data_IF_051601311828
#
_entry.id   IF_051601311828
#
_cell.length_a   1.000
_cell.length_b   1.000
_cell.length_c   1.000
_cell.angle_alpha   90.00
_cell.angle_beta   90.00
_cell.angle_gamma   90.00
#
_symmetry.space_group_name_H-M   'P 1'
#
loop_
_entity.id
_entity.type
_entity.pdbx_description
1 polymer ?
#
# COMPACT_ATOMS: atom_id res chain seq x y z
N UNK A 1 2.68 6.51 -26.90
CA UNK A 1 1.37 7.19 -26.50
C UNK A 1 -0.28 6.15 -26.29
N UNK A 2 -0.10 5.71 -25.33
CA UNK A 2 -1.30 5.31 -24.80
C UNK A 2 -1.28 5.67 -23.66
N UNK A 3 -2.18 6.36 -23.18
CA UNK A 3 -2.49 6.83 -21.90
C UNK A 3 -3.46 6.04 -21.18
N UNK A 4 -3.20 4.47 -20.62
CA UNK A 4 -4.64 4.03 -20.23
C UNK A 4 -5.01 5.17 -18.92
N UNK A 5 -6.13 5.62 -19.21
CA UNK A 5 -7.02 6.52 -18.54
C UNK A 5 -6.77 5.51 -17.34
N UNK A 6 -6.60 6.66 -15.94
CA UNK A 6 -6.58 6.30 -14.57
C UNK A 6 -8.49 5.89 -14.33
N UNK A 7 -8.78 4.87 -14.73
CA UNK A 7 -10.28 4.53 -14.29
C UNK A 7 -10.62 5.14 -13.19
N UNK A 8 -11.36 6.16 -13.29
CA UNK A 8 -12.68 6.58 -12.90
C UNK A 8 -12.85 5.54 -11.21
N UNK A 9 -11.54 5.81 -10.16
CA UNK A 9 -11.87 5.50 -8.81
C UNK A 9 -12.05 6.42 -7.66
N UNK A 10 -12.74 7.28 -8.67
CA UNK A 10 -13.09 8.87 -7.68
C UNK A 10 -14.30 9.00 -7.17
N UNK A 11 -15.56 7.90 -8.08
CA UNK A 11 -16.90 7.93 -7.73
C UNK A 11 -16.99 7.07 -6.30
N UNK A 12 -16.33 5.98 -6.24
CA UNK A 12 -16.20 5.29 -5.11
C UNK A 12 -16.16 5.64 -3.00
N UNK A 13 -15.17 6.99 -3.46
CA UNK A 13 -15.06 7.18 -2.30
C UNK A 13 -16.11 7.86 -0.80
N UNK A 14 -17.32 7.82 -1.71
CA UNK A 14 -18.32 7.60 -0.71
C UNK A 14 -19.22 6.98 -0.60
N UNK A 15 -19.54 5.63 -0.68
CA UNK A 15 -20.40 4.51 -0.35
C UNK A 15 -19.49 4.26 0.95
N UNK A 16 -20.17 4.16 1.78
CA UNK A 16 -19.71 3.14 3.27
C UNK A 16 -17.80 3.12 4.04
N UNK A 17 -18.28 3.79 4.89
CA UNK A 17 -17.20 3.75 5.53
C UNK A 17 -17.31 2.83 6.21
N UNK A 18 -16.26 1.65 6.13
CA UNK A 18 -16.00 0.26 6.39
C UNK A 18 -16.27 0.01 8.03
N UNK A 19 -16.60 0.61 8.35
CA UNK A 19 -16.89 0.94 9.78
C UNK A 19 -19.03 0.62 9.68
N UNK A 20 -19.48 1.06 8.70
CA UNK A 20 -20.64 0.77 8.70
C UNK A 20 -21.38 -0.76 8.37
N UNK A 21 -20.29 -1.25 7.34
CA UNK A 21 -20.18 -2.45 6.80
C UNK A 21 -20.35 -3.35 8.12
N UNK A 22 -19.67 -3.36 9.06
CA UNK A 22 -19.16 -4.27 10.22
C UNK A 22 -20.41 -3.85 10.98
N UNK A 23 -20.81 -2.98 10.97
CA UNK A 23 -22.24 -2.41 11.82
C UNK A 23 -23.18 -2.91 10.77
N UNK A 24 -23.49 -3.75 10.20
CA UNK A 24 -24.80 -3.67 9.24
C UNK A 24 -24.22 -5.44 9.76
N UNK A 25 -23.02 -6.06 9.15
CA UNK A 25 -22.81 -7.27 9.92
C UNK A 25 -22.94 -8.04 10.93
N UNK A 26 -22.33 -6.72 12.01
CA UNK A 26 -23.13 -7.23 13.58
C UNK A 26 -24.36 -7.38 14.13
N UNK A 27 -25.10 -6.53 13.44
CA UNK A 27 -26.84 -6.42 13.31
C UNK A 27 -27.07 -7.73 12.66
N UNK A 28 -26.69 -7.99 11.71
CA UNK A 28 -27.49 -9.50 11.06
C UNK A 28 -26.74 -10.86 11.24
N UNK A 29 -25.47 -10.90 12.00
CA UNK A 29 -25.28 -11.54 12.57
C UNK A 29 -25.47 -12.30 14.15
N UNK A 30 -25.77 -11.06 14.94
CA UNK A 30 -27.03 -11.32 16.20
C UNK A 30 -27.96 -11.79 15.71
N UNK A 31 -28.75 -11.28 14.40
CA UNK A 31 -29.99 -11.90 14.27
C UNK A 31 -30.29 -13.04 13.91
N UNK A 32 -28.99 -13.53 13.37
CA UNK A 32 -28.66 -14.78 12.81
C UNK A 32 -28.77 -15.90 14.27
N UNK A 33 -27.73 -15.60 15.16
CA UNK A 33 -27.94 -16.42 16.38
C UNK A 33 -28.89 -16.02 17.32
N UNK A 34 -29.58 -15.18 17.41
CA UNK A 34 -30.53 -14.56 18.07
C UNK A 34 -32.35 -15.92 17.32
N UNK A 35 -32.06 -15.99 16.29
CA UNK A 35 -33.22 -17.05 15.57
C UNK A 35 -32.62 -18.28 15.71
N UNK A 36 -31.57 -18.64 16.26
CA UNK A 36 -31.30 -20.24 16.65
C UNK A 36 -31.66 -20.11 18.01
N UNK A 37 -31.65 -19.60 18.51
CA UNK A 37 -32.44 -19.62 20.21
C UNK A 37 -33.91 -19.18 20.44
N UNK A 38 -34.72 -19.06 19.73
CA UNK A 38 -36.34 -19.25 19.79
C UNK A 38 -36.75 -20.25 19.55
N UNK A 39 -36.79 -21.19 20.78
CA UNK A 39 -37.17 -22.12 21.50
C UNK A 39 -38.20 -22.21 23.00
N UNK A 40 -37.63 -21.14 23.98
CA UNK A 40 -37.68 -20.85 25.38
C UNK A 40 -38.69 -19.76 25.74
N UNK A 41 -39.80 -19.51 25.62
CA UNK A 41 -40.51 -18.70 26.65
C UNK A 41 -40.93 -16.94 26.45
N UNK A 42 -42.45 -17.36 25.63
CA UNK A 42 -43.02 -15.84 25.80
C UNK A 42 -43.13 -14.79 26.68
N UNK A 43 -43.33 -15.53 27.73
CA UNK A 43 -43.25 -14.88 29.34
C UNK A 43 -43.06 -13.38 29.39
N UNK A 44 -41.45 -13.16 29.28
CA UNK A 44 -40.64 -12.34 29.78
C UNK A 44 -40.00 -11.64 28.38
N UNK A 45 -40.47 -11.61 27.80
CA UNK A 45 -39.91 -11.04 26.27
C UNK A 45 -39.80 -9.45 26.62
N UNK A 46 -40.19 -8.56 27.11
CA UNK A 46 -40.33 -7.29 26.56
C UNK A 46 -39.67 -6.90 27.72
N UNK A 47 -39.03 -7.21 28.91
CA UNK A 47 -38.14 -6.14 29.66
C UNK A 47 -36.66 -6.72 29.11
N UNK A 48 -36.35 -7.87 28.64
CA UNK A 48 -35.10 -8.29 27.77
C UNK A 48 -35.51 -7.80 26.29
N UNK A 49 -35.87 -7.08 25.53
CA UNK A 49 -35.90 -6.27 24.50
C UNK A 49 -35.21 -5.21 24.97
N UNK A 50 -35.96 -4.53 26.32
CA UNK A 50 -35.10 -3.10 26.24
C UNK A 50 -33.87 -2.94 26.56
N UNK A 51 -33.64 -3.95 27.40
CA UNK A 51 -32.56 -3.96 27.79
C UNK A 51 -31.17 -4.40 26.48
N UNK A 52 -31.52 -5.49 25.80
CA UNK A 52 -30.70 -6.06 24.39
C UNK A 52 -30.97 -4.96 23.71
N UNK A 53 -31.49 -4.18 23.78
CA UNK A 53 -31.67 -2.67 22.14
C UNK A 53 -30.19 -1.68 23.04
N UNK A 54 -30.77 -1.43 24.09
CA UNK A 54 -29.59 -0.89 25.38
C UNK A 54 -28.22 -1.59 24.75
N UNK A 55 -28.65 -2.36 25.38
CA UNK A 55 -26.52 -3.34 25.62
C UNK A 55 -26.16 -3.12 24.15
N UNK A 56 -27.00 -3.59 22.60
CA UNK A 56 -26.18 -3.32 21.36
C UNK A 56 -26.12 -1.76 21.27
N UNK A 57 -27.01 -0.95 21.50
CA UNK A 57 -26.71 0.39 21.11
C UNK A 57 -25.46 1.00 22.21
N UNK A 58 -25.28 0.63 23.23
CA UNK A 58 -23.93 0.62 23.76
C UNK A 58 -22.31 -0.23 23.14
N UNK A 59 -22.49 -1.94 23.21
CA UNK A 59 -21.55 -2.66 22.97
C UNK A 59 -21.16 -2.14 21.54
N UNK A 60 -22.17 -1.98 20.35
CA UNK A 60 -21.84 -1.87 18.93
C UNK A 60 -20.92 -0.30 18.72
N UNK A 61 -20.95 0.84 19.53
CA UNK A 61 -20.21 1.77 18.94
C UNK A 61 -19.07 1.46 19.99
N UNK A 62 -18.88 0.34 21.07
CA UNK A 62 -17.53 -0.10 21.60
C UNK A 62 -16.73 -0.89 21.10
N UNK A 63 -17.49 -1.88 20.26
CA UNK A 63 -17.02 -2.78 19.10
C UNK A 63 -16.29 -1.97 17.91
N UNK A 64 -16.87 -1.05 17.70
CA UNK A 64 -16.37 0.11 16.19
C UNK A 64 -15.22 0.84 17.08
N UNK A 65 -15.11 1.56 18.05
CA UNK A 65 -14.29 2.14 18.67
C UNK A 65 -13.07 2.03 18.73
N UNK A 66 -12.85 0.13 19.26
CA UNK A 66 -11.54 -0.27 19.05
C UNK A 66 -11.20 -1.39 17.97
N UNK A 67 -12.70 -1.40 16.99
CA UNK A 67 -11.95 -1.45 15.84
C UNK A 67 -11.00 -0.36 14.64
N UNK A 68 -11.92 0.76 15.24
CA UNK A 68 -10.56 1.83 14.51
C UNK A 68 -8.94 1.89 15.29
N UNK A 69 -8.95 2.02 16.02
CA UNK A 69 -7.76 1.86 16.89
C UNK A 69 -6.96 0.73 16.16
N UNK A 70 -7.66 -0.73 16.75
CA UNK A 70 -7.39 -1.84 15.87
C UNK A 70 -6.59 -2.18 14.24
N UNK A 71 -7.58 -1.16 13.66
CA UNK A 71 -7.24 -1.15 11.94
C UNK A 71 -5.97 -0.37 12.10
N UNK A 72 -5.99 0.90 12.26
CA UNK A 72 -4.63 1.81 12.67
C UNK A 72 -3.15 1.32 12.95
N UNK A 73 -3.35 0.47 14.40
CA UNK A 73 -1.94 -0.46 14.63
C UNK A 73 -1.68 -1.49 13.42
N UNK A 74 -2.84 -2.88 12.72
CA UNK A 74 -2.90 -3.23 11.83
C UNK A 74 -2.64 -2.74 10.72
N UNK A 75 -2.94 -1.59 9.80
CA UNK A 75 -2.42 -0.39 8.76
C UNK A 75 -0.97 -0.61 9.19
N UNK A 76 -0.23 -0.22 10.27
CA UNK A 76 0.82 0.09 10.21
C UNK A 76 1.69 -1.27 10.10
N UNK A 77 1.72 -2.56 10.46
CA UNK A 77 2.21 -3.84 10.42
C UNK A 77 1.90 -3.77 8.79
N UNK A 78 0.67 -3.51 8.28
CA UNK A 78 0.45 -4.17 7.19
C UNK A 78 1.75 -3.38 6.29
N UNK A 79 1.77 -1.69 6.32
CA UNK A 79 2.84 -1.10 5.69
C UNK A 79 4.30 -1.85 5.52
N UNK A 80 4.65 -2.08 7.28
CA UNK A 80 6.36 -3.04 7.32
C UNK A 80 6.18 -4.13 6.40
N UNK A 81 4.88 -5.12 6.42
CA UNK A 81 5.03 -6.22 5.61
C UNK A 81 5.14 -5.85 4.30
N UNK A 82 4.50 -4.75 3.76
CA UNK A 82 4.85 -4.35 2.18
C UNK A 82 6.01 -3.79 1.88
N UNK A 83 6.73 -3.05 2.45
CA UNK A 83 8.15 -3.12 2.51
C UNK A 83 8.96 -4.13 3.18
N UNK A 84 8.45 -5.29 3.16
CA UNK A 84 9.28 -6.84 3.21
C UNK A 84 10.09 -6.54 4.83
N UNK A 85 9.78 -5.67 5.81
CA UNK A 85 10.44 -4.89 6.76
C UNK A 85 9.80 -6.00 8.25
N UNK A 86 8.56 -6.13 8.28
CA UNK A 86 7.82 -6.55 8.87
C UNK A 86 7.58 -8.17 8.46
N UNK A 87 8.15 -8.86 8.03
CA UNK A 87 8.49 -10.62 6.88
C UNK A 87 9.34 -11.14 8.21
N UNK A 88 9.26 -12.20 8.67
CA UNK A 88 9.80 -12.89 9.43
C UNK A 88 11.23 -13.68 8.44
N UNK A 89 12.11 -13.79 8.89
CA UNK A 89 13.17 -14.14 7.94
C UNK A 89 13.15 -15.77 7.42
N UNK A 90 12.40 -16.69 7.62
CA UNK A 90 12.28 -17.97 6.93
C UNK A 90 11.36 -17.72 5.52
N UNK A 91 10.12 -17.38 6.66
CA UNK A 91 8.97 -16.78 5.50
C UNK A 91 9.74 -15.55 4.30
N UNK A 92 10.70 -14.81 4.49
CA UNK A 92 10.97 -13.74 3.40
C UNK A 92 11.55 -14.35 2.51
N UNK A 93 12.35 -15.71 3.15
CA UNK A 93 13.28 -16.32 1.65
C UNK A 93 12.69 -17.18 1.24
N UNK A 94 11.73 -17.73 1.59
CA UNK A 94 10.72 -18.29 0.88
C UNK A 94 10.05 -17.83 0.18
N UNK A 95 9.32 -16.72 0.19
CA UNK A 95 8.24 -15.97 -0.84
C UNK A 95 9.46 -15.41 -1.66
N UNK A 96 10.71 -14.90 -1.34
CA UNK A 96 11.64 -14.09 -2.36
C UNK A 96 11.93 -15.68 -3.12
N UNK A 97 12.03 -16.42 -2.91
CA UNK A 97 13.08 -17.85 -3.53
C UNK A 97 11.83 -18.09 -4.73
N UNK A 98 9.95 -18.66 -3.94
CA UNK A 98 9.40 -18.52 -5.08
C UNK A 98 9.03 -17.44 -5.61
N UNK A 99 9.10 -16.01 -5.51
CA UNK A 99 8.96 -15.34 -6.11
C UNK A 99 9.81 -14.99 -7.32
N UNK A 100 11.30 -15.09 -7.24
CA UNK A 100 12.19 -15.04 -8.13
C UNK A 100 12.36 -16.22 -9.26
N UNK A 101 11.76 -17.83 -8.93
CA UNK A 101 11.75 -18.22 -9.48
C UNK A 101 10.24 -18.20 -10.62
N UNK A 102 9.53 -17.43 -9.97
CA UNK A 102 8.03 -17.10 -11.25
C UNK A 102 8.78 -16.04 -11.95
N UNK A 103 9.54 -15.64 -11.54
CA UNK A 103 10.15 -13.92 -12.58
C UNK A 103 10.93 -14.97 -13.49
N UNK A 104 11.99 -15.87 -13.24
CA UNK A 104 13.19 -16.25 -14.16
C UNK A 104 12.13 -17.29 -15.21
N UNK A 105 11.27 -17.83 -14.99
CA UNK A 105 10.03 -18.73 -15.86
C UNK A 105 9.31 -17.29 -16.73
N UNK A 106 8.80 -16.32 -16.56
CA UNK A 106 8.49 -14.96 -17.14
C UNK A 106 9.22 -15.06 -18.06
N UNK A 107 10.75 -14.61 -17.44
CA UNK A 107 11.81 -13.74 -17.83
C UNK A 107 12.05 -14.43 -19.52
N UNK A 108 12.59 -16.18 -19.31
CA UNK A 108 12.76 -16.55 -20.29
C UNK A 108 11.67 -17.05 -21.43
N UNK A 109 10.00 -16.62 -20.84
CA UNK A 109 9.83 -16.46 -22.04
C UNK A 109 9.63 -14.91 -22.82
N UNK A 110 9.65 -13.72 -22.20
CA UNK A 110 10.30 -12.74 -22.44
C UNK A 110 11.22 -12.57 -23.88
N UNK A 111 12.21 -13.47 -23.31
CA UNK A 111 13.85 -13.68 -23.94
C UNK A 111 13.45 -14.31 -25.34
N UNK A 112 12.89 -15.42 -25.20
CA UNK A 112 12.51 -16.94 -26.14
C UNK A 112 11.46 -16.14 -27.27
N UNK A 113 10.57 -15.04 -26.93
CA UNK A 113 9.46 -14.30 -27.77
C UNK A 113 10.56 -13.62 -28.92
N UNK A 114 10.62 -13.92 -29.95
CA UNK A 114 10.66 -13.36 -31.42
C UNK A 114 9.97 -12.27 -31.95
N UNK A 115 8.98 -12.05 -31.57
CA UNK A 115 8.00 -11.25 -31.77
C UNK A 115 7.46 -10.43 -30.86
N UNK A 116 7.41 -8.88 -31.71
CA UNK A 116 7.63 -7.92 -31.15
C UNK A 116 5.94 -7.61 -30.03
N UNK A 117 4.93 -8.30 -30.26
CA UNK A 117 3.39 -8.10 -30.05
C UNK A 117 3.72 -9.08 -28.76
N UNK A 118 3.90 -10.40 -28.87
CA UNK A 118 4.22 -11.27 -27.84
C UNK A 118 5.27 -11.15 -26.87
N UNK A 119 6.35 -10.43 -27.42
CA UNK A 119 7.48 -10.03 -25.90
C UNK A 119 6.61 -8.82 -25.35
N UNK A 120 6.18 -7.79 -25.83
CA UNK A 120 5.27 -6.88 -25.04
C UNK A 120 4.31 -7.27 -24.07
N UNK A 121 3.50 -8.40 -24.35
CA UNK A 121 2.51 -8.92 -23.68
C UNK A 121 2.93 -9.77 -22.71
N UNK A 122 3.88 -10.39 -22.76
CA UNK A 122 5.19 -11.52 -21.60
C UNK A 122 5.73 -10.72 -21.04
N UNK A 123 6.55 -9.52 -21.28
CA UNK A 123 6.86 -8.43 -20.49
C UNK A 123 5.74 -7.68 -19.57
N UNK A 124 4.65 -7.23 -19.69
CA UNK A 124 3.79 -7.25 -19.19
C UNK A 124 3.43 -8.53 -17.64
N UNK A 125 3.09 -9.41 -18.59
CA UNK A 125 3.04 -10.49 -17.42
C UNK A 125 4.21 -10.29 -16.57
N UNK A 126 5.37 -10.67 -16.78
CA UNK A 126 6.50 -10.63 -16.38
C UNK A 126 6.65 -9.08 -15.15
N UNK A 127 6.08 -8.15 -15.73
CA UNK A 127 5.99 -6.63 -14.90
C UNK A 127 4.93 -6.88 -13.67
N UNK A 128 3.73 -7.92 -13.74
CA UNK A 128 3.06 -7.85 -12.88
C UNK A 128 4.15 -8.31 -11.77
N UNK A 129 4.82 -9.73 -11.76
CA UNK A 129 5.78 -10.28 -10.43
C UNK A 129 7.03 -9.00 -10.52
N UNK A 130 7.57 -8.58 -10.99
CA UNK A 130 8.73 -7.61 -10.54
C UNK A 130 8.78 -7.02 -11.89
N UNK A 131 9.36 -5.61 -12.15
CA UNK A 131 9.94 -4.81 -13.07
C UNK A 131 11.69 -5.29 -13.64
N UNK A 132 12.12 -5.44 -12.62
CA UNK A 132 13.56 -6.26 -12.02
C UNK A 132 13.37 -7.50 -11.71
N UNK A 133 14.76 -7.68 -11.52
CA UNK A 133 15.02 -9.21 -10.59
C UNK A 133 14.53 -9.03 -9.38
N UNK A 134 13.88 -9.62 -8.43
CA UNK A 134 13.36 -9.51 -7.29
C UNK A 134 14.01 -9.96 -6.21
N UNK A 135 14.19 -8.54 -5.34
CA UNK A 135 15.19 -8.16 -4.17
C UNK A 135 14.28 -8.65 -2.94
N UNK A 136 13.11 -7.95 -3.04
CA UNK A 136 12.31 -8.02 -1.80
C UNK A 136 11.06 -9.19 -1.64
N UNK A 137 10.30 -9.43 -0.56
CA UNK A 137 9.79 -10.67 -0.38
C UNK A 137 8.05 -9.94 -1.31
N UNK A 138 7.92 -8.84 -1.11
CA UNK A 138 7.05 -7.92 -1.49
C UNK A 138 7.20 -6.98 -2.86
N UNK A 139 6.04 -7.12 -3.70
CA UNK A 139 6.17 -6.41 -5.17
C UNK A 139 6.41 -4.76 -4.90
N UNK A 140 5.43 -4.00 -3.39
CA UNK A 140 5.45 -2.97 -2.90
C UNK A 140 7.23 -2.55 -2.42
N UNK A 141 7.75 -3.22 -1.90
CA UNK A 141 9.33 -3.18 -1.40
C UNK A 141 10.09 -3.65 -2.71
N UNK A 142 9.95 -4.27 -3.83
CA UNK A 142 10.48 -4.23 -4.62
C UNK A 142 10.92 -2.74 -5.82
N UNK A 143 9.56 -2.52 -5.64
CA UNK A 143 9.16 -1.11 -6.33
C UNK A 143 10.15 0.21 -5.43
N UNK A 144 9.77 -0.11 -4.35
CA UNK A 144 10.97 1.28 -3.71
C UNK A 144 12.31 1.13 -3.73
N UNK A 145 12.65 -0.02 -3.39
CA UNK A 145 13.99 -0.42 -3.06
C UNK A 145 14.60 -0.38 -4.88
N UNK A 146 13.76 -0.52 -6.02
CA UNK A 146 13.94 -0.40 -7.28
C UNK A 146 14.38 1.41 -7.68
N UNK A 147 13.38 2.25 -7.13
CA UNK A 147 13.40 3.24 -7.09
C UNK A 147 14.55 4.41 -6.40
N UNK A 148 15.11 3.36 -5.47
CA UNK A 148 16.06 3.72 -4.50
C UNK A 148 17.41 3.40 -5.22
N UNK A 149 17.60 2.90 -5.93
CA UNK A 149 18.81 2.26 -7.09
C UNK A 149 18.69 3.21 -7.93
N UNK A 150 17.69 3.20 -8.49
CA UNK A 150 17.39 4.06 -9.63
C UNK A 150 17.88 5.47 -9.63
N UNK A 151 17.91 6.00 -8.50
CA UNK A 151 18.13 7.18 -7.88
C UNK A 151 19.74 7.47 -7.62
N UNK A 152 19.97 5.87 -6.93
CA UNK A 152 21.03 6.15 -6.34
C UNK A 152 22.33 6.10 -7.58
N UNK A 153 22.25 4.57 -8.56
CA UNK A 153 22.93 4.70 -9.85
C UNK A 153 22.86 5.81 -11.08
N UNK A 154 21.72 6.32 -10.89
CA UNK A 154 21.67 7.66 -12.00
C UNK A 154 22.46 9.15 -11.39
N UNK A 155 22.12 9.32 -10.32
CA UNK A 155 22.42 10.46 -9.84
C UNK A 155 23.35 10.53 -8.76
N UNK A 156 24.01 9.13 -8.19
CA UNK A 156 25.16 8.95 -7.38
C UNK A 156 24.34 9.65 -5.63
N UNK A 157 23.14 9.67 -5.57
CA UNK A 157 22.48 10.94 -4.52
C UNK A 157 21.59 9.47 -3.19
N UNK A 158 21.87 9.64 -2.47
CA UNK A 158 21.39 8.45 -1.40
C UNK A 158 19.52 9.34 -1.19
N UNK A 159 18.48 8.49 -1.62
CA UNK A 159 17.51 8.92 -1.50
C UNK A 159 16.75 9.20 -0.03
N UNK A 160 17.14 8.09 1.29
CA UNK A 160 16.45 8.23 2.37
C UNK A 160 16.93 10.00 2.91
N UNK A 161 18.88 9.79 2.80
CA UNK A 161 19.35 11.42 3.45
C UNK A 161 18.73 12.25 2.69
N UNK A 162 18.66 12.47 1.17
CA UNK A 162 18.17 13.61 0.60
C UNK A 162 16.85 14.37 0.81
N UNK A 163 16.64 13.16 1.26
CA UNK A 163 14.76 12.97 1.21
C UNK A 163 14.72 14.44 1.73
N UNK A 164 14.34 14.61 3.06
CA UNK A 164 13.70 15.50 4.19
C UNK A 164 14.40 16.79 3.58
N UNK A 165 15.48 17.30 2.97
CA UNK A 165 16.25 18.42 2.78
C UNK A 165 15.68 18.72 1.08
N UNK A 166 15.29 17.74 0.17
CA UNK A 166 14.60 17.83 -0.56
C UNK A 166 12.91 18.02 -0.92
N UNK A 167 12.56 17.39 -0.12
CA UNK A 167 11.23 18.28 0.63
C UNK A 167 11.05 19.75 0.66
N UNK A 168 11.85 20.35 1.35
CA UNK A 168 12.14 21.56 2.09
C UNK A 168 12.32 22.53 0.52
N UNK A 169 12.97 21.94 -0.66
CA UNK A 169 12.80 22.97 -1.74
C UNK A 169 11.94 22.65 -2.60
N UNK A 170 10.95 21.59 -2.36
CA UNK A 170 9.61 21.17 -3.26
C UNK A 170 8.83 22.51 -3.22
N UNK A 171 8.17 22.62 -4.45
CA UNK A 171 6.77 23.52 -4.56
C UNK A 171 5.62 22.83 -3.67
N UNK A 172 4.93 23.87 -3.19
CA UNK A 172 3.78 23.19 -2.74
C UNK A 172 2.96 22.66 -3.38
N UNK A 173 2.30 22.57 -4.60
CA UNK A 173 1.79 21.80 -5.83
C UNK A 173 2.33 20.35 -5.64
N UNK A 174 3.70 20.21 -5.94
CA UNK A 174 4.32 19.15 -5.84
C UNK A 174 4.34 18.38 -4.53
N UNK A 175 4.54 19.27 -3.17
CA UNK A 175 4.39 18.47 -2.01
C UNK A 175 2.43 18.18 -1.80
N UNK A 176 1.76 18.83 -2.29
CA UNK A 176 0.35 17.75 -2.10
C UNK A 176 0.21 16.81 -3.13
N UNK A 177 0.76 16.84 -3.99
CA UNK A 177 0.54 15.83 -4.98
C UNK A 177 1.23 14.45 -4.54
N UNK A 178 2.53 14.61 -3.73
CA UNK A 178 3.20 13.57 -3.00
C UNK A 178 2.29 13.14 -1.75
N UNK A 179 1.64 13.73 -0.77
CA UNK A 179 1.21 13.41 -0.04
C UNK A 179 -0.23 13.04 -0.56
N UNK A 180 -0.97 13.69 -1.48
CA UNK A 180 -2.27 12.23 -1.91
C UNK A 180 -1.63 11.24 -2.42
N UNK A 181 -0.71 11.13 -3.44
CA UNK A 181 -0.17 9.35 -3.58
C UNK A 181 0.21 8.51 -1.54
N UNK A 182 0.61 9.49 -1.01
CA UNK A 182 1.35 8.85 0.24
C UNK A 182 -0.53 8.03 0.67
N UNK A 183 -1.30 9.26 0.76
CA UNK A 183 -2.69 9.14 1.69
C UNK A 183 -3.38 8.01 0.73
N UNK A 184 -3.45 7.83 -0.13
CA UNK A 184 -3.58 6.47 -1.46
C UNK A 184 -3.28 5.28 -0.82
N UNK A 185 -1.79 5.13 -0.65
CA UNK A 185 -0.71 4.19 0.19
C UNK A 185 -1.84 3.80 1.15
N UNK A 186 -1.91 4.76 2.15
CA UNK A 186 -2.09 4.49 3.11
C UNK A 186 -3.40 4.21 3.59
N UNK A 187 -4.43 4.43 3.07
CA UNK A 187 -5.79 4.11 2.70
C UNK A 187 -5.75 2.68 2.02
N UNK A 188 -5.00 2.51 1.25
CA UNK A 188 -5.07 1.06 0.66
C UNK A 188 -4.52 -0.18 2.03
N UNK A 189 -3.71 0.48 2.65
CA UNK A 189 -3.25 -0.77 3.75
C UNK A 189 -4.31 -0.89 4.62
N UNK A 190 -5.23 0.25 5.25
CA UNK A 190 -5.87 0.45 6.39
C UNK A 190 -7.43 -0.32 5.37
N UNK A 191 -7.45 -0.71 4.45
CA UNK A 191 -8.24 -1.33 3.67
C UNK A 191 -8.30 -2.70 3.68
N UNK A 192 -6.62 -3.41 3.97
CA UNK A 192 -5.92 -4.77 4.17
C UNK A 192 -6.37 -5.08 5.46
N UNK A 193 -6.21 -4.18 6.50
CA UNK A 193 -6.66 -4.15 7.74
C UNK A 193 -8.22 -4.35 8.16
N UNK A 194 -9.24 -3.82 7.07
CA UNK A 194 -10.13 -3.91 7.81
C UNK A 194 -10.57 -5.91 6.94
N UNK A 195 -10.01 -5.87 6.05
CA UNK A 195 -10.41 -7.39 5.07
C UNK A 195 -9.80 -8.53 6.27
N UNK A 196 -8.30 -8.20 6.73
CA UNK A 196 -8.16 -8.97 7.95
C UNK A 196 -9.37 -9.20 9.19
N UNK A 197 -9.97 -8.29 9.92
CA UNK A 197 -10.81 -7.74 10.48
C UNK A 197 -12.24 -9.16 10.40
N UNK A 198 -12.96 -8.98 8.96
CA UNK A 198 -14.22 -9.41 8.20
C UNK A 198 -13.55 -10.67 8.49
N UNK A 199 -12.04 -10.89 7.80
CA UNK A 199 -11.60 -12.96 8.01
C UNK A 199 -11.69 -13.17 9.14
N UNK A 200 -11.27 -12.77 10.12
CA UNK A 200 -12.00 -13.32 11.37
C UNK A 200 -12.88 -13.19 11.93
N UNK A 201 -13.80 -12.51 11.49
CA UNK A 201 -15.23 -12.25 11.89
C UNK A 201 -16.01 -13.63 10.66
N UNK A 202 -15.48 -14.13 9.62
CA UNK A 202 -16.31 -15.21 8.90
C UNK A 202 -16.12 -16.28 9.48
N UNK A 203 -14.89 -16.37 10.36
CA UNK A 203 -14.87 -17.92 11.13
C UNK A 203 -16.69 -17.58 11.69
N UNK A 204 -16.97 -17.09 11.99
CA UNK A 204 -18.52 -16.86 12.93
C UNK A 204 -19.74 -17.04 11.95
N UNK A 205 -19.22 -16.27 10.65
CA UNK A 205 -20.50 -15.94 10.01
C UNK A 205 -19.75 -15.62 8.57
N UNK A 206 -19.66 -16.96 8.02
CA UNK A 206 -18.89 -17.21 6.67
C UNK A 206 -19.26 -16.49 5.40
N UNK A 207 -20.75 -15.56 5.22
CA UNK A 207 -20.54 -14.33 4.53
C UNK A 207 -19.65 -13.19 4.31
N UNK A 208 -19.37 -12.83 5.58
CA UNK A 208 -17.97 -12.42 5.47
C UNK A 208 -16.53 -13.01 4.78
N UNK A 209 -16.65 -14.08 4.63
CA UNK A 209 -15.31 -14.53 3.64
C UNK A 209 -15.43 -13.70 2.68
N UNK A 210 -16.36 -13.78 2.10
CA UNK A 210 -16.55 -13.44 0.34
C UNK A 210 -16.25 -11.62 0.76
N UNK A 211 -16.79 -11.33 1.80
CA UNK A 211 -16.86 -9.93 1.89
C UNK A 211 -15.20 -9.19 2.02
N UNK A 212 -14.16 -10.13 2.96
CA UNK A 212 -13.02 -9.76 3.05
C UNK A 212 -12.14 -10.29 1.73
N UNK A 213 -12.66 -11.31 0.82
CA UNK A 213 -11.61 -11.52 -0.03
C UNK A 213 -11.71 -10.34 -1.09
N UNK A 214 -13.14 -10.23 -1.35
CA UNK A 214 -12.97 -8.98 -2.51
C UNK A 214 -12.37 -7.88 -1.82
N UNK A 215 -12.36 -7.37 -0.79
CA UNK A 215 -11.49 -6.15 0.00
C UNK A 215 -10.12 -6.01 -0.27
N UNK A 216 -9.78 -7.37 0.12
CA UNK A 216 -8.42 -7.86 0.34
C UNK A 216 -8.03 -7.79 -1.24
N UNK A 217 -8.85 -7.87 -2.23
CA UNK A 217 -8.17 -7.72 -3.44
C UNK A 217 -8.83 -6.39 -4.40
N UNK A 218 -9.27 -5.68 -3.84
CA UNK A 218 -9.33 -3.99 -4.11
C UNK A 218 -8.53 -3.69 -3.20
N UNK A 219 -7.88 -3.76 -1.87
CA UNK A 219 -7.41 -3.14 -1.34
C UNK A 219 -5.53 -3.49 -1.83
N UNK A 220 -5.61 -4.95 -2.42
CA UNK A 220 -3.95 -5.18 -2.75
C UNK A 220 -3.94 -4.32 -3.89
N UNK A 221 -4.74 -4.28 -4.87
CA UNK A 221 -4.95 -3.47 -6.28
C UNK A 221 -4.36 -2.28 -6.37
N UNK A 222 -5.37 -1.41 -5.47
CA UNK A 222 -5.02 -0.33 -5.07
C UNK A 222 -3.77 0.74 -4.30
N UNK A 223 -3.39 -0.13 -3.74
CA UNK A 223 -2.03 -0.30 -2.95
C UNK A 223 -0.82 -0.52 -3.82
N UNK A 224 -0.72 -1.44 -4.78
CA UNK A 224 0.08 -1.49 -5.61
C UNK A 224 0.07 -0.09 -6.68
N UNK A 225 -1.20 0.46 -7.14
CA UNK A 225 -1.55 1.35 -7.82
C UNK A 225 -0.69 2.78 -7.85
N UNK A 226 -1.37 2.85 -6.09
CA UNK A 226 -0.52 4.07 -5.33
C UNK A 226 0.61 4.00 -4.97
N UNK A 227 1.40 2.63 -4.94
CA UNK A 227 3.11 2.28 -4.92
C UNK A 227 3.79 2.91 -6.24
N UNK A 228 3.02 2.28 -7.27
CA UNK A 228 3.57 2.89 -8.64
C UNK A 228 3.57 4.57 -8.93
N UNK A 229 2.34 5.15 -8.43
CA UNK A 229 2.53 6.62 -8.28
C UNK A 229 3.24 7.24 -7.55
N UNK A 230 3.61 6.92 -6.36
CA UNK A 230 4.18 7.48 -5.30
C UNK A 230 6.09 7.30 -5.64
N UNK A 231 5.79 6.12 -6.33
CA UNK A 231 7.38 6.12 -7.12
C UNK A 231 7.95 7.22 -8.11
N UNK A 232 6.77 7.04 -8.90
CA UNK A 232 7.10 7.88 -10.04
C UNK A 232 6.88 8.97 -9.46
N UNK A 233 6.11 9.79 -8.91
CA UNK A 233 6.91 11.04 -8.37
C UNK A 233 7.65 11.34 -8.06
N UNK A 234 7.93 10.69 -6.84
CA UNK A 234 9.22 10.46 -6.30
C UNK A 234 10.37 10.59 -7.15
N UNK A 235 10.41 10.04 -8.49
CA UNK A 235 11.61 10.01 -9.25
C UNK A 235 11.39 11.07 -9.97
N UNK A 236 10.44 11.77 -10.53
CA UNK A 236 10.23 13.20 -11.01
C UNK A 236 10.56 13.99 -10.36
N UNK A 237 10.01 14.14 -9.09
CA UNK A 237 10.51 15.01 -7.87
C UNK A 237 12.14 15.27 -7.71
N UNK A 238 12.93 13.88 -7.55
CA UNK A 238 14.24 13.88 -7.79
C UNK A 238 15.08 14.74 -9.29
N UNK A 239 14.21 14.09 -10.18
CA UNK A 239 14.90 14.66 -11.21
C UNK A 239 14.83 15.89 -11.71
N UNK A 240 13.54 16.86 -11.35
CA UNK A 240 13.13 18.26 -11.73
C UNK A 240 13.38 19.02 -10.40
N UNK A 241 13.86 18.71 -9.28
CA UNK A 241 14.13 19.61 -8.41
C UNK A 241 15.80 19.22 -7.28
N UNK A 242 16.13 18.13 -8.06
CA UNK A 242 17.79 17.82 -7.78
C UNK A 242 18.97 18.71 -7.99
N UNK A 243 18.61 19.06 -8.97
CA UNK A 243 19.28 20.90 -8.90
C UNK A 243 19.17 21.62 -8.73
N UNK A 244 18.17 22.19 -8.11
CA UNK A 244 17.81 23.21 -6.90
C UNK A 244 18.24 23.00 -5.99
N UNK A 245 17.92 21.46 -5.09
CA UNK A 245 18.29 21.03 -3.72
C UNK A 245 20.41 21.22 -4.18
N UNK A 246 20.76 20.70 -5.46
CA UNK A 246 22.20 20.93 -5.24
C UNK A 246 22.38 22.57 -4.98
N UNK A 247 22.04 23.31 -5.96
CA UNK A 247 22.64 24.94 -5.55
C UNK A 247 22.15 25.52 -4.31
N UNK A 248 21.10 25.17 -3.41
CA UNK A 248 20.89 25.76 -2.24
C UNK A 248 21.91 25.02 -1.46
N UNK A 249 22.22 23.76 -1.23
CA UNK A 249 23.81 23.13 -0.81
C UNK A 249 25.26 23.63 -1.00
N UNK A 250 25.18 24.30 -2.09
CA UNK A 250 26.65 24.94 -2.20
C UNK A 250 27.18 23.84 -2.97
N UNK A 251 26.67 22.64 -3.76
CA UNK A 251 27.08 21.35 -4.35
C UNK A 251 26.83 21.82 -5.77
N UNK A 252 26.29 22.48 -6.27
CA UNK A 252 26.32 22.41 -7.75
C UNK A 252 27.32 23.08 -8.22
N UNK A 253 28.40 22.51 -9.25
CA UNK A 253 29.31 22.33 -10.41
C UNK A 253 28.81 23.21 -11.59
N UNK A 254 29.01 24.64 -12.05
CA UNK A 254 28.24 25.20 -12.67
C UNK A 254 28.16 24.48 -14.01
N UNK A 255 28.12 23.57 -14.38
CA UNK A 255 28.45 22.79 -15.65
C UNK A 255 27.12 21.93 -16.25
N UNK A 256 25.98 22.66 -15.62
CA UNK A 256 24.58 22.62 -16.27
C UNK A 256 23.30 22.84 -15.09
N UNK A 257 22.27 22.52 -16.45
CA UNK A 257 20.79 22.45 -15.04
C UNK A 257 20.74 21.12 -14.32
N UNK A 258 21.31 19.74 -14.71
CA UNK A 258 21.49 18.50 -14.52
C UNK A 258 22.01 17.82 -13.28
N UNK A 259 21.58 17.10 -12.61
CA UNK A 259 22.10 16.26 -11.60
C UNK A 259 23.20 15.33 -11.83
N UNK A 260 24.36 15.30 -11.80
CA UNK A 260 25.15 14.57 -12.03
C UNK A 260 25.78 13.37 -11.05
N UNK A 261 25.91 12.54 -11.42
CA UNK A 261 26.56 11.43 -9.99
C UNK A 261 27.40 12.07 -9.27
N UNK A 262 28.41 12.74 -9.19
CA UNK A 262 29.05 13.54 -8.80
C UNK A 262 29.02 14.55 -7.74
N UNK A 263 27.82 15.12 -8.16
CA UNK A 263 26.72 16.51 -7.79
C UNK A 263 25.94 15.57 -6.58
N UNK A 264 25.75 14.68 -6.64
CA UNK A 264 24.65 13.29 -5.75
C UNK A 264 25.70 13.05 -4.62
N UNK A 265 26.57 12.83 -4.79
CA UNK A 265 27.82 12.16 -3.69
C UNK A 265 28.56 13.39 -2.72
N UNK A 266 28.52 14.24 -3.67
CA UNK A 266 28.80 15.96 -2.87
C UNK A 266 27.26 15.83 -1.52
N UNK A 267 26.51 16.14 -2.22
CA UNK A 267 24.80 16.40 -1.52
C UNK A 267 25.12 15.13 -0.44
N UNK A 268 25.62 14.06 -0.51
CA UNK A 268 25.56 12.24 0.33
C UNK A 268 26.59 13.20 1.28
N UNK A 269 27.74 13.99 1.29
CA UNK A 269 28.60 14.18 2.27
C UNK A 269 28.13 14.87 3.36
N UNK A 270 27.74 16.08 2.55
CA UNK A 270 26.51 17.23 3.85
C UNK A 270 25.52 16.81 4.52
N UNK A 271 25.15 16.00 3.30
CA UNK A 271 23.53 15.38 4.03
C UNK A 271 24.00 14.69 5.27
N UNK A 272 24.57 13.52 5.60
CA UNK A 272 25.18 12.58 6.43
C UNK A 272 25.54 12.97 7.26
N UNK A 273 26.31 14.19 7.34
CA UNK A 273 27.39 15.05 8.17
C UNK A 273 28.11 14.01 8.24
N UNK A 274 29.09 13.79 7.45
CA UNK A 274 30.30 13.12 7.62
C UNK A 274 31.02 13.39 9.21
N UNK A 275 30.80 11.74 9.95
CA UNK A 275 31.52 11.28 10.77
C UNK A 275 32.92 10.47 10.17
#
# INVERSE_FOLDING_TARGET
MLIDEPVQLGRWRRFAEPAVVLWIAAATGAGWWGRVDLDLGRGTAQQHAADRVVALLVALPLVGAAGVIAVDVLAGVVRQVWLGRAVPWPLSRLLRRSRLHRWQTADTGVQAATDGDRRRRLAGRRARIALAEPRSPTWTGDRMTALESRVRNTYGLDLPSAWPRLWLVLPDAVRAELRHAAGLWHAAARWIAWAVLYAVLALTWWPLAILSALTLIAAVRAGRGATALITDLMEAAVDLHGPALAAQLGCADGAGPDLTPDTGTRINRVTRKAV
#
